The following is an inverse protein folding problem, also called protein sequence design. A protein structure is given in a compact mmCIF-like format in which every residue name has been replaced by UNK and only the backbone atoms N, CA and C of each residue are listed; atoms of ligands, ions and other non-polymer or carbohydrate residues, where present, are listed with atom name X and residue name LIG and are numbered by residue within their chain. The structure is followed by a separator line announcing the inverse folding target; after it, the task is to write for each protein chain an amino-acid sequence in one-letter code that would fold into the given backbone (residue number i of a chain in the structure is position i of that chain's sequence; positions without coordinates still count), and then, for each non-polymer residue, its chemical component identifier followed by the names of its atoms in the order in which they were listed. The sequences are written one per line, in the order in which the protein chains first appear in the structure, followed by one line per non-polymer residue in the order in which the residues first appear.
data_IF_878201533963
#
_entry.id   IF_878201533963
#
_cell.length_a   1.000
_cell.length_b   1.000
_cell.length_c   1.000
_cell.angle_alpha   90.00
_cell.angle_beta   90.00
_cell.angle_gamma   90.00
#
_symmetry.space_group_name_H-M   'P 1'
#
loop_
_entity.id
_entity.type
_entity.pdbx_description
1 polymer ?
#
# COMPACT_ATOMS: atom_id res chain seq x y z
N UNK A 1 0.60 -22.84 2.11
CA UNK A 1 -0.11 -22.16 1.53
C UNK A 1 -0.30 -22.19 0.11
N UNK A 2 -1.93 -22.09 -0.15
CA UNK A 2 -2.54 -22.63 -1.27
C UNK A 2 -1.90 -21.83 -2.68
N UNK A 3 -1.86 -21.99 -3.85
CA UNK A 3 -1.73 -21.33 -4.74
C UNK A 3 -3.13 -20.59 -4.95
N UNK A 4 -4.31 -20.90 -4.93
CA UNK A 4 -5.25 -19.87 -5.11
C UNK A 4 -5.13 -19.37 -3.98
N UNK A 5 -5.04 -18.95 -3.11
CA UNK A 5 -5.24 -18.46 -2.26
C UNK A 5 -4.52 -17.30 -2.27
N UNK A 6 -3.01 -17.65 -2.37
CA UNK A 6 -1.86 -16.62 -2.83
C UNK A 6 -2.22 -15.79 -4.04
N UNK A 7 -2.62 -16.49 -4.77
CA UNK A 7 -3.27 -15.40 -6.30
C UNK A 7 -3.88 -14.47 -5.66
N UNK A 8 -5.46 -14.81 -5.60
CA UNK A 8 -6.15 -13.89 -4.57
C UNK A 8 -5.87 -12.61 -3.79
N UNK A 9 -5.40 -13.11 -2.88
CA UNK A 9 -4.21 -12.28 -1.87
C UNK A 9 -3.49 -11.10 -2.97
N UNK A 10 -3.01 -11.52 -3.44
CA UNK A 10 -1.97 -11.08 -4.81
C UNK A 10 -2.46 -9.57 -5.38
N UNK A 11 -3.64 -10.94 -6.71
CA UNK A 11 -4.88 -9.72 -7.02
C UNK A 11 -5.54 -8.19 -6.17
N UNK A 12 -6.04 -9.22 -5.31
CA UNK A 12 -6.80 -7.90 -4.13
C UNK A 12 -5.92 -6.71 -4.26
N UNK A 13 -4.44 -7.40 -3.67
CA UNK A 13 -3.65 -6.31 -3.15
C UNK A 13 -3.30 -5.06 -4.13
N UNK A 14 -2.83 -6.22 -5.58
CA UNK A 14 -2.23 -5.41 -6.39
C UNK A 14 -3.53 -4.31 -7.09
N UNK A 15 -5.16 -4.89 -7.45
CA UNK A 15 -6.47 -3.86 -7.41
C UNK A 15 -6.15 -2.18 -6.54
N UNK A 16 -5.88 -2.89 -5.26
CA UNK A 16 -6.15 -1.74 -4.67
C UNK A 16 -4.73 -1.03 -4.49
N UNK A 17 -3.86 -1.28 -4.66
CA UNK A 17 -2.85 -0.04 -4.83
C UNK A 17 -2.65 0.39 -6.51
N UNK A 18 -3.19 -0.29 -7.21
CA UNK A 18 -3.59 0.67 -8.57
C UNK A 18 -4.76 1.51 -8.76
N UNK A 19 -5.55 1.11 -7.68
CA UNK A 19 -6.80 2.03 -7.54
C UNK A 19 -6.94 3.21 -6.74
N UNK A 20 -6.69 3.33 -5.44
CA UNK A 20 -5.57 3.83 -4.60
C UNK A 20 -4.53 4.89 -5.05
N UNK A 21 -3.80 4.07 -5.23
CA UNK A 21 -2.59 5.13 -6.07
C UNK A 21 -3.13 5.87 -7.10
N UNK A 22 -3.56 5.18 -8.19
CA UNK A 22 -4.35 6.04 -9.44
C UNK A 22 -5.08 7.40 -8.64
N UNK A 23 -5.78 7.24 -7.88
CA UNK A 23 -6.78 8.61 -7.17
C UNK A 23 -5.69 9.45 -6.53
N UNK A 24 -4.84 9.12 -6.42
CA UNK A 24 -3.57 10.29 -5.28
C UNK A 24 -3.24 11.13 -7.13
N UNK A 25 -2.84 10.64 -7.91
CA UNK A 25 -2.75 11.42 -9.16
C UNK A 25 -3.61 12.04 -9.69
N UNK A 26 -4.95 11.63 -9.57
CA UNK A 26 -5.97 12.02 -10.28
C UNK A 26 -7.52 11.57 -9.63
N UNK A 27 -7.69 12.21 -9.03
CA UNK A 27 -8.83 12.63 -8.02
C UNK A 27 -10.40 12.02 -8.39
N UNK A 28 -10.69 10.83 -8.81
CA UNK A 28 -11.52 10.28 -9.50
C UNK A 28 -12.22 9.58 -7.95
N UNK A 29 -12.25 9.12 -6.88
CA UNK A 29 -12.95 8.36 -6.03
C UNK A 29 -12.97 9.67 -4.92
N UNK A 30 -14.43 10.00 -4.51
CA UNK A 30 -14.49 10.79 -3.08
C UNK A 30 -13.96 10.34 -2.08
N UNK A 31 -13.14 10.72 -1.43
CA UNK A 31 -12.27 10.07 -0.14
C UNK A 31 -12.90 11.16 0.90
N UNK A 32 -13.38 10.48 2.19
CA UNK A 32 -14.02 11.29 3.39
C UNK A 32 -12.73 12.07 3.66
N UNK A 33 -12.70 13.34 4.23
CA UNK A 33 -12.25 14.51 4.57
C UNK A 33 -11.17 14.08 5.95
N UNK A 34 -10.27 13.77 6.02
CA UNK A 34 -9.56 14.02 7.55
C UNK A 34 -10.11 15.36 8.10
N UNK A 35 -10.49 14.84 9.51
CA UNK A 35 -10.68 16.06 10.54
C UNK A 35 -9.55 16.08 11.31
N UNK A 36 -9.22 17.16 11.97
CA UNK A 36 -8.08 17.28 12.99
C UNK A 36 -6.42 17.27 12.99
N UNK A 37 -5.98 16.01 13.68
CA UNK A 37 -4.53 16.79 13.26
C UNK A 37 -4.19 15.62 11.94
N UNK A 38 -4.95 14.69 11.30
CA UNK A 38 -4.96 14.08 10.38
C UNK A 38 -5.03 15.10 9.50
N UNK A 39 -6.06 15.91 9.15
CA UNK A 39 -6.40 16.65 8.09
C UNK A 39 -4.89 17.89 7.97
N UNK A 40 -4.26 18.40 8.85
CA UNK A 40 -2.67 18.93 9.21
C UNK A 40 -1.71 18.11 8.52
N UNK A 41 -1.72 17.29 8.93
CA UNK A 41 -0.62 16.55 8.57
C UNK A 41 -0.94 15.89 6.50
N UNK A 42 -2.28 16.06 6.14
CA UNK A 42 -2.23 15.42 4.70
C UNK A 42 -1.88 16.90 3.88
N UNK A 43 -2.79 18.05 4.85
CA UNK A 43 -2.47 19.40 3.77
C UNK A 43 -0.95 19.49 4.09
N UNK A 44 -0.42 18.88 4.97
CA UNK A 44 1.18 19.49 4.85
C UNK A 44 1.89 18.42 4.45
N UNK A 45 2.04 17.74 3.79
CA UNK A 45 2.33 16.63 2.98
C UNK A 45 1.76 16.95 1.27
N UNK A 46 0.89 17.62 1.27
CA UNK A 46 0.09 18.07 -0.30
C UNK A 46 0.90 19.04 -1.04
N UNK A 47 1.26 20.33 0.34
CA UNK A 47 1.93 21.67 0.30
C UNK A 47 3.35 21.40 -0.30
N UNK A 48 3.84 20.02 -0.37
CA UNK A 48 5.53 20.09 -0.99
C UNK A 48 5.07 19.54 -1.78
N UNK A 49 4.11 19.43 -2.77
CA UNK A 49 4.04 18.85 -3.95
C UNK A 49 4.42 17.76 -4.83
N UNK A 50 5.57 17.02 -3.79
CA UNK A 50 5.92 15.89 -4.87
C UNK A 50 5.63 14.14 -3.75
N UNK A 51 5.21 14.60 -2.80
CA UNK A 51 4.91 13.69 -1.68
C UNK A 51 3.85 12.64 -2.45
N UNK A 52 2.66 12.98 -2.70
CA UNK A 52 1.39 12.34 -2.47
C UNK A 52 1.74 12.24 -4.44
N UNK A 53 2.35 12.62 -5.56
CA UNK A 53 2.42 12.21 -6.69
C UNK A 53 3.28 11.03 -7.08
N UNK A 54 4.46 11.10 -5.82
CA UNK A 54 5.81 10.34 -5.92
C UNK A 54 4.72 8.91 -5.19
N UNK A 55 4.00 8.97 -4.37
CA UNK A 55 3.43 7.37 -3.44
C UNK A 55 2.44 7.02 -4.35
N UNK A 56 1.93 7.79 -5.47
CA UNK A 56 0.41 7.35 -6.33
C UNK A 56 1.49 6.46 -7.65
N UNK A 57 2.38 7.33 -8.31
CA UNK A 57 3.27 6.15 -8.64
C UNK A 57 3.78 5.13 -8.39
N UNK A 58 4.18 5.11 -6.96
CA UNK A 58 4.51 3.64 -6.56
C UNK A 58 3.86 3.16 -6.29
N UNK A 59 2.79 3.50 -5.17
CA UNK A 59 1.45 2.56 -5.36
C UNK A 59 0.89 1.93 -6.88
N UNK A 60 0.99 2.28 -7.96
CA UNK A 60 0.34 1.62 -8.90
C UNK A 60 1.34 0.59 -9.74
N UNK A 61 2.71 1.69 -9.54
CA UNK A 61 4.15 1.05 -10.11
C UNK A 61 4.22 -0.63 -9.78
N UNK A 62 3.87 -0.67 -7.97
CA UNK A 62 3.75 -1.83 -7.35
C UNK A 62 2.28 -2.64 -7.72
N UNK A 63 1.17 -2.05 -7.96
CA UNK A 63 -0.04 -2.55 -8.00
C UNK A 63 0.23 -3.76 -9.42
N UNK A 64 0.50 -2.85 -10.30
CA UNK A 64 1.15 -3.58 -11.66
C UNK A 64 1.45 -4.68 -11.81
N UNK A 65 3.22 -4.43 -10.83
CA UNK A 65 3.70 -5.71 -10.56
C UNK A 65 2.99 -6.77 -10.30
N UNK A 66 2.62 -6.65 -9.46
CA UNK A 66 1.73 -7.53 -8.24
C UNK A 66 0.67 -8.26 -9.59
N UNK A 67 -0.06 -7.92 -10.13
CA UNK A 67 -1.52 -8.32 -11.13
C UNK A 67 -0.61 -8.81 -12.20
N UNK A 68 0.56 -8.41 -12.55
CA UNK A 68 1.23 -9.27 -13.98
C UNK A 68 2.04 -10.13 -13.57
N UNK A 69 2.36 -10.17 -12.49
CA UNK A 69 2.97 -11.34 -11.72
C UNK A 69 4.40 -10.99 -12.06
N UNK A 70 5.16 -10.27 -11.80
CA UNK A 70 6.33 -9.74 -12.22
C UNK A 70 6.82 -8.93 -10.69
N UNK A 71 8.23 -9.77 -10.79
CA UNK A 71 9.32 -9.34 -9.55
C UNK A 71 8.41 -9.15 -8.33
N UNK A 72 7.29 -10.32 -8.13
CA UNK A 72 6.47 -10.11 -6.71
C UNK A 72 7.11 -9.92 -5.75
N UNK A 73 8.58 -10.91 -5.33
CA UNK A 73 8.73 -10.73 -3.74
C UNK A 73 9.58 -9.33 -3.81
N UNK A 74 10.45 -8.42 -4.75
CA UNK A 74 10.67 -7.30 -5.14
C UNK A 74 9.60 -6.40 -4.30
N UNK A 75 8.46 -6.36 -5.18
CA UNK A 75 7.31 -5.37 -5.42
C UNK A 75 6.48 -5.47 -3.79
N UNK A 76 6.72 -6.65 -3.18
CA UNK A 76 5.50 -6.58 -1.73
C UNK A 76 6.76 -5.84 -0.78
N UNK A 77 8.23 -6.16 -0.77
CA UNK A 77 9.20 -5.45 0.23
C UNK A 77 9.42 -4.11 -0.05
N UNK A 78 9.15 -3.53 -1.32
CA UNK A 78 8.99 -2.11 -1.77
C UNK A 78 7.83 -1.31 -0.99
N UNK A 79 6.46 -2.46 -0.70
CA UNK A 79 5.27 -1.87 -0.34
C UNK A 79 5.41 -1.53 1.15
N UNK A 80 6.72 -2.72 1.93
CA UNK A 80 6.14 -2.93 3.01
C UNK A 80 6.66 -1.59 4.21
N UNK A 81 7.05 -0.63 3.91
CA UNK A 81 7.65 0.62 4.61
C UNK A 81 6.35 1.49 3.94
N UNK A 82 5.61 1.76 3.11
CA UNK A 82 4.08 2.48 2.72
C UNK A 82 3.04 1.77 3.40
N UNK A 83 2.79 0.35 2.99
CA UNK A 83 1.71 -0.32 3.93
C UNK A 83 1.82 -0.18 5.15
N UNK A 84 2.89 -0.22 6.37
CA UNK A 84 3.04 0.41 7.65
C UNK A 84 2.80 1.70 8.06
N UNK A 85 3.71 2.70 7.08
CA UNK A 85 3.10 4.22 7.14
C UNK A 85 1.74 4.40 7.04
N UNK A 86 0.63 4.16 6.00
CA UNK A 86 -0.68 3.78 5.89
C UNK A 86 -1.21 3.22 7.15
N UNK A 87 -1.10 2.30 7.86
CA UNK A 87 -1.55 1.76 8.98
C UNK A 87 -1.53 2.38 10.47
N UNK A 88 -0.22 3.22 10.05
CA UNK A 88 0.53 4.33 11.74
C UNK A 88 -0.40 5.50 11.16
N UNK A 89 -0.88 5.90 10.02
CA UNK A 89 -1.19 7.21 9.80
C UNK A 89 -2.96 6.98 10.34
N UNK A 90 -3.36 5.65 9.63
CA UNK A 90 -4.97 5.47 10.52
C UNK A 90 -4.72 4.81 12.26
N UNK A 91 -4.12 4.19 12.44
CA UNK A 91 -3.94 3.93 13.89
C UNK A 91 -3.76 5.68 15.00
N UNK A 92 -2.89 6.33 14.25
CA UNK A 92 -2.68 7.51 15.24
C UNK A 92 -3.39 8.76 15.12
N UNK A 93 -3.92 9.24 13.76
CA UNK A 93 -4.27 10.11 12.78
C UNK A 93 -6.14 10.20 12.10
N UNK A 94 -6.32 8.61 11.79
CA UNK A 94 -7.55 8.90 11.11
C UNK A 94 -7.78 7.45 11.77
N UNK A 95 -8.94 6.93 12.76
CA UNK A 95 -9.12 5.63 13.20
C UNK A 95 -10.35 5.17 12.47
N UNK A 96 -11.13 6.04 11.98
CA UNK A 96 -12.29 5.22 11.03
C UNK A 96 -11.76 4.96 9.52
N UNK A 97 -10.90 5.22 8.84
CA UNK A 97 -10.05 4.39 8.12
C UNK A 97 -9.41 3.08 8.88
N UNK A 98 -9.15 2.49 9.44
CA UNK A 98 -8.04 2.20 10.36
C UNK A 98 -8.24 0.51 9.30
N UNK A 99 -9.82 -0.23 9.23
CA UNK A 99 -10.26 -1.16 8.78
C UNK A 99 -9.40 -1.37 7.38
N UNK A 100 -9.29 -0.78 6.31
CA UNK A 100 -8.78 -0.76 4.99
C UNK A 100 -6.71 -0.67 5.14
N UNK A 101 -6.50 0.22 5.95
CA UNK A 101 -5.31 0.24 6.44
C UNK A 101 -4.53 -1.27 6.67
N UNK A 102 -5.71 -2.01 7.70
CA UNK A 102 -5.30 -3.05 8.42
C UNK A 102 -5.23 -3.88 7.40
N UNK A 103 -6.15 -3.97 6.40
CA UNK A 103 -6.55 -5.28 5.93
C UNK A 103 -5.07 -4.97 4.31
N UNK A 104 -4.59 -4.13 3.94
CA UNK A 104 -3.63 -4.25 3.05
C UNK A 104 -2.10 -3.90 3.94
N UNK A 105 -2.09 -3.60 5.14
CA UNK A 105 -0.79 -4.48 5.92
C UNK A 105 -1.10 -6.03 6.56
N UNK A 106 -1.96 -6.50 6.32
CA UNK A 106 -2.21 -8.15 6.75
C UNK A 106 -1.89 -8.52 5.18
N UNK A 107 -2.42 -8.35 4.24
CA UNK A 107 -2.28 -8.80 2.74
C UNK A 107 -1.12 -9.04 2.80
N UNK A 108 -0.01 -7.54 2.74
CA UNK A 108 1.17 -7.53 2.26
C UNK A 108 1.97 -8.49 3.09
N UNK A 109 1.73 -8.55 4.77
CA UNK A 109 2.23 -9.41 5.25
C UNK A 109 2.42 -10.98 4.87
N UNK A 110 1.40 -11.61 4.42
CA UNK A 110 1.14 -12.84 4.33
C UNK A 110 1.68 -13.04 3.22
N UNK A 111 1.70 -11.80 2.27
CA UNK A 111 2.70 -12.44 0.67
C UNK A 111 4.13 -12.19 1.07
N UNK A 112 4.84 -11.71 2.00
CA UNK A 112 6.20 -11.35 2.20
C UNK A 112 6.41 -12.46 3.53
N UNK A 113 5.47 -13.52 3.62
CA UNK A 113 5.84 -14.47 4.61
C UNK A 113 5.82 -15.45 3.81
N UNK A 114 4.98 -15.52 2.44
CA UNK A 114 4.62 -16.63 1.97
C UNK A 114 6.40 -16.71 1.09
N UNK A 115 6.79 -15.45 0.98
CA UNK A 115 8.21 -15.68 -0.21
C UNK A 115 9.06 -15.26 1.40
N UNK A 116 9.35 -15.55 2.03
CA UNK A 116 10.00 -15.52 3.05
C UNK A 116 11.67 -16.03 2.37
N UNK A 117 11.42 -17.18 2.34
CA UNK A 117 12.86 -17.67 1.89
C UNK A 117 13.47 -16.78 0.70
N UNK A 118 12.75 -16.30 -0.28
CA UNK A 118 13.45 -15.78 -1.21
C UNK A 118 14.36 -14.26 -0.46
N UNK A 119 14.35 -13.89 0.41
CA UNK A 119 14.96 -12.50 1.25
C UNK A 119 16.10 -13.34 2.28
N UNK A 120 16.16 -14.74 1.89
CA UNK A 120 17.66 -14.68 3.09
C UNK A 120 19.20 -14.35 2.72
N UNK A 121 19.34 -13.62 1.29
CA UNK A 121 20.44 -12.79 0.83
C UNK A 121 20.26 -11.44 0.93
N UNK A 122 19.25 -10.84 1.70
CA UNK A 122 19.00 -9.45 1.86
C UNK A 122 19.50 -9.06 3.55
N UNK A 123 19.46 -10.52 4.34
CA UNK A 123 19.94 -10.52 6.09
C UNK A 123 21.37 -11.50 6.33
N UNK A 124 21.79 -11.98 5.00
CA UNK A 124 22.67 -12.80 5.52
C UNK A 124 24.40 -12.18 5.20
#
# INVERSE_FOLDING_TARGET
MNSKFTMIVRVLLGIMLVVFGANKLFPFLPMPEPAGAASAFMSSLNATGYIFPVLGILEVTIGLMLLFKKWVPFAIILLAPISINILLFHLFLAIPGVGLALLVAVLNAILIYKHWRLYNPLFA
#
